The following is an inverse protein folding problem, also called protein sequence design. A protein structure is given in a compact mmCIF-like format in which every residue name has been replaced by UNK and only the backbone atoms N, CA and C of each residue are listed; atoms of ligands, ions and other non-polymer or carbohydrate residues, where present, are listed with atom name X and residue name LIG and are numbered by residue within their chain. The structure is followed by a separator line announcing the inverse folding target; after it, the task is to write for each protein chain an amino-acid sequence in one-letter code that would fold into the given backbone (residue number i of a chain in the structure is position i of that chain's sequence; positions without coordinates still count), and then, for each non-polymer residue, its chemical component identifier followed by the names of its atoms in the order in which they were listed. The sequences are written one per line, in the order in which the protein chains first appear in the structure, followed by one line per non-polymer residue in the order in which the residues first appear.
data_IF_944177573203
#
_entry.id   IF_944177573203
#
_cell.length_a   1.000
_cell.length_b   1.000
_cell.length_c   1.000
_cell.angle_alpha   90.00
_cell.angle_beta   90.00
_cell.angle_gamma   90.00
#
_symmetry.space_group_name_H-M   'P 1'
#
loop_
_entity.id
_entity.type
_entity.pdbx_description
1 polymer ?
#
# COMPACT_ATOMS: atom_id res chain seq x y z
N UNK A 1 9.98 5.63 -24.08
CA UNK A 1 9.00 4.75 -22.88
C UNK A 1 8.66 5.89 -21.95
N UNK A 2 7.08 5.67 -21.56
CA UNK A 2 6.93 6.95 -20.67
C UNK A 2 7.05 6.50 -19.43
N UNK A 3 7.46 7.42 -18.39
CA UNK A 3 7.45 6.87 -17.00
C UNK A 3 6.52 7.37 -16.26
N UNK A 4 5.59 6.66 -15.46
CA UNK A 4 4.50 6.46 -14.94
C UNK A 4 4.62 6.52 -13.79
N UNK A 5 4.08 7.17 -12.81
CA UNK A 5 4.16 7.54 -11.30
C UNK A 5 2.85 6.99 -10.87
N UNK A 6 3.04 5.78 -9.87
CA UNK A 6 1.45 5.48 -9.52
C UNK A 6 1.45 6.00 -7.53
N UNK A 7 0.82 6.49 -6.57
CA UNK A 7 0.83 6.41 -5.37
C UNK A 7 -0.24 5.46 -4.84
N UNK A 8 0.04 5.01 -3.93
CA UNK A 8 0.28 3.85 -3.34
C UNK A 8 -0.27 4.58 -1.10
N UNK A 9 -1.54 4.81 -0.84
CA UNK A 9 -2.15 5.65 -0.30
C UNK A 9 -2.96 4.23 0.76
N UNK A 10 -2.79 4.48 2.21
CA UNK A 10 -4.03 3.43 2.78
C UNK A 10 -3.96 3.90 4.19
N UNK A 11 -5.02 2.86 4.71
CA UNK A 11 -4.90 3.17 6.08
C UNK A 11 -4.84 2.17 6.93
N UNK A 12 -3.71 1.88 8.64
CA UNK A 12 -3.92 0.93 9.23
C UNK A 12 -2.69 0.34 8.92
N UNK A 13 -1.66 0.74 7.75
CA UNK A 13 -0.41 0.20 7.38
C UNK A 13 0.29 1.29 7.59
N UNK A 14 1.56 1.28 8.69
CA UNK A 14 2.68 1.89 8.62
C UNK A 14 3.93 1.20 8.12
N UNK A 15 4.89 2.04 7.46
CA UNK A 15 5.91 1.55 7.21
C UNK A 15 7.27 2.33 7.99
N UNK A 16 7.71 0.91 8.58
CA UNK A 16 8.56 1.32 9.95
C UNK A 16 10.03 1.53 8.86
N UNK A 17 10.79 0.99 8.25
CA UNK A 17 11.83 1.10 7.69
C UNK A 17 12.24 0.83 6.21
N UNK A 18 12.83 1.60 5.71
CA UNK A 18 13.14 1.34 4.36
C UNK A 18 15.02 0.80 4.21
N UNK A 19 15.25 -0.20 3.46
CA UNK A 19 16.76 0.29 3.59
C UNK A 19 16.91 0.31 2.32
N UNK A 20 17.65 1.13 1.64
CA UNK A 20 17.98 2.07 0.41
C UNK A 20 19.61 1.20 0.35
N UNK A 21 19.49 1.04 -0.67
CA UNK A 21 20.19 -0.35 -1.46
C UNK A 21 19.75 -1.67 -1.17
N UNK A 22 19.07 -2.30 -0.19
CA UNK A 22 18.67 -3.73 -0.80
C UNK A 22 17.02 -3.60 -1.04
N UNK A 23 16.72 -3.00 -1.60
CA UNK A 23 15.15 -2.63 -2.22
C UNK A 23 14.40 -4.14 -1.34
N UNK A 24 14.59 -3.77 0.24
CA UNK A 24 13.81 -3.78 0.96
C UNK A 24 12.94 -3.37 2.25
N UNK A 25 11.78 -3.17 1.92
CA UNK A 25 10.72 -2.75 2.28
C UNK A 25 10.22 -3.36 3.89
N UNK A 26 10.44 -2.70 5.14
CA UNK A 26 9.33 -3.22 6.45
C UNK A 26 8.13 -2.69 6.72
N UNK A 27 6.98 -3.65 6.78
CA UNK A 27 6.02 -3.15 6.84
C UNK A 27 4.97 -3.29 8.57
N UNK A 28 4.85 -2.24 9.30
CA UNK A 28 3.64 -2.73 10.28
C UNK A 28 2.71 -2.61 9.79
N UNK A 29 2.08 -4.12 9.99
CA UNK A 29 0.75 -3.92 9.19
C UNK A 29 -0.38 -4.68 10.42
N UNK A 30 0.24 -4.20 11.50
CA UNK A 30 -0.38 -4.93 12.92
C UNK A 30 -1.04 -6.01 13.48
N UNK A 31 -0.29 -7.32 12.30
CA UNK A 31 0.31 -8.38 12.82
C UNK A 31 1.16 -8.36 13.75
N UNK A 32 1.97 -9.41 14.22
CA UNK A 32 2.90 -9.34 15.72
C UNK A 32 4.17 -9.55 14.89
N UNK A 33 4.36 -9.84 14.02
CA UNK A 33 5.84 -9.95 12.53
C UNK A 33 5.31 -9.10 12.25
N UNK A 34 6.49 -7.88 11.57
CA UNK A 34 6.92 -7.08 10.87
C UNK A 34 6.95 -7.91 9.08
N UNK A 35 6.26 -7.27 8.26
CA UNK A 35 5.92 -7.82 6.44
C UNK A 35 6.96 -7.01 5.80
N UNK A 36 8.17 -8.20 5.34
CA UNK A 36 9.03 -8.16 4.41
C UNK A 36 8.78 -7.51 2.83
N UNK A 37 9.11 -7.01 2.10
CA UNK A 37 8.31 -6.82 0.80
C UNK A 37 9.89 -6.33 0.19
N UNK A 38 10.02 -6.71 -0.98
CA UNK A 38 10.91 -7.22 -1.99
C UNK A 38 10.78 -5.79 -2.98
N UNK A 39 10.97 -4.97 -2.75
CA UNK A 39 11.13 -3.74 -4.26
C UNK A 39 11.57 -4.72 -5.55
N UNK A 40 10.96 -4.44 -6.86
CA UNK A 40 11.70 -4.55 -7.95
C UNK A 40 12.78 -3.54 -8.11
N UNK A 41 14.13 -4.17 -8.74
CA UNK A 41 15.11 -3.32 -8.82
C UNK A 41 14.85 -1.94 -9.99
N UNK A 42 13.88 -1.80 -11.18
CA UNK A 42 13.51 -0.72 -12.12
C UNK A 42 12.36 0.22 -11.36
N UNK A 43 11.59 -0.16 -10.12
CA UNK A 43 10.89 0.62 -9.62
C UNK A 43 11.06 1.51 -8.20
N UNK A 44 11.43 3.03 -8.27
CA UNK A 44 11.88 3.72 -7.67
C UNK A 44 11.02 4.12 -5.96
N UNK A 45 10.89 4.08 -5.09
CA UNK A 45 10.19 4.11 -4.24
C UNK A 45 10.56 5.53 -3.06
N UNK A 46 9.57 5.95 -3.25
CA UNK A 46 9.62 7.73 -2.82
C UNK A 46 8.51 7.53 -1.47
N UNK A 47 8.94 7.75 -0.08
CA UNK A 47 8.42 7.65 1.13
C UNK A 47 7.87 8.89 1.32
N UNK A 48 6.63 9.35 0.92
CA UNK A 48 6.08 11.29 1.61
C UNK A 48 5.65 11.20 3.27
N UNK A 49 4.86 9.83 3.50
CA UNK A 49 4.20 9.67 4.72
C UNK A 49 4.52 8.45 5.19
N UNK A 50 4.39 7.57 6.39
CA UNK A 50 4.60 6.62 6.97
C UNK A 50 3.48 5.75 6.54
N UNK A 51 2.16 6.42 5.69
CA UNK A 51 1.26 5.44 5.26
C UNK A 51 1.00 6.02 3.56
N UNK A 52 1.78 6.56 3.04
CA UNK A 52 2.05 6.86 1.55
C UNK A 52 3.08 7.02 1.17
N UNK A 53 2.66 6.32 0.06
CA UNK A 53 4.54 5.71 -1.20
C UNK A 53 4.35 5.73 -2.42
N UNK A 54 4.87 6.57 -2.84
CA UNK A 54 4.96 6.63 -4.51
C UNK A 54 5.56 5.78 -4.79
N UNK A 55 5.51 4.71 -6.17
CA UNK A 55 6.52 4.51 -6.76
C UNK A 55 6.27 5.01 -8.10
N UNK A 56 7.22 4.93 -8.87
CA UNK A 56 8.12 5.70 -10.01
C UNK A 56 8.48 4.67 -10.69
N UNK A 57 8.39 4.48 -12.34
CA UNK A 57 8.83 3.39 -12.68
C UNK A 57 8.47 3.35 -13.90
N UNK A 58 8.64 1.76 -14.63
CA UNK A 58 7.68 1.90 -16.35
C UNK A 58 6.32 1.13 -15.75
N UNK A 59 5.65 1.34 -17.09
CA UNK A 59 4.12 0.99 -15.99
C UNK A 59 3.65 -0.31 -15.52
N UNK A 60 4.60 -1.00 -16.43
CA UNK A 60 3.93 -3.27 -15.99
C UNK A 60 4.32 -2.96 -14.75
N UNK A 61 5.96 -3.05 -14.75
CA UNK A 61 6.41 -3.12 -13.09
C UNK A 61 6.08 -2.43 -11.98
N UNK A 62 5.79 -1.27 -12.13
CA UNK A 62 4.72 -0.10 -11.57
C UNK A 62 3.51 -0.79 -10.58
N UNK A 63 2.95 -1.49 -11.95
CA UNK A 63 1.52 -2.37 -11.38
C UNK A 63 1.61 -3.09 -10.98
N UNK A 64 2.74 -4.38 -11.46
CA UNK A 64 3.09 -5.97 -10.31
C UNK A 64 3.38 -5.21 -9.11
N UNK A 65 4.25 -4.04 -8.85
CA UNK A 65 4.60 -4.06 -7.38
C UNK A 65 3.76 -2.82 -6.79
N UNK A 66 2.81 -2.57 -7.08
CA UNK A 66 2.12 -2.02 -6.64
C UNK A 66 0.61 -3.25 -6.20
N UNK A 67 0.30 -3.91 -7.14
CA UNK A 67 -0.24 -5.34 -6.91
C UNK A 67 0.24 -6.42 -5.62
N UNK A 68 1.32 -6.75 -5.71
CA UNK A 68 1.91 -7.17 -4.89
C UNK A 68 2.19 -6.97 -3.15
N UNK A 69 1.98 -5.16 -3.58
CA UNK A 69 1.69 -4.43 -2.17
C UNK A 69 0.63 -4.88 -1.45
N UNK A 70 0.01 -4.45 -2.28
CA UNK A 70 -2.04 -4.47 -2.30
C UNK A 70 -2.73 -5.99 -1.49
N UNK A 71 -1.61 -7.20 -2.20
CA UNK A 71 -1.77 -8.07 -1.27
C UNK A 71 -1.49 -8.73 -0.05
N UNK A 72 -0.07 -8.10 0.31
CA UNK A 72 0.26 -7.95 1.64
C UNK A 72 -0.82 -7.48 2.33
N UNK A 73 -2.00 -6.86 2.70
CA UNK A 73 -3.18 -6.64 3.10
C UNK A 73 -3.73 -5.45 2.36
N UNK A 74 -5.24 -6.21 1.90
CA UNK A 74 -5.94 -6.49 0.85
C UNK A 74 -6.81 -5.12 2.06
N UNK A 75 -7.70 -4.33 1.66
CA UNK A 75 -8.46 -3.44 1.86
C UNK A 75 -9.93 -3.60 2.60
N UNK A 76 -10.29 -3.89 4.11
CA UNK A 76 -10.95 -4.17 4.45
C UNK A 76 -12.72 -3.53 3.86
N UNK A 77 -13.34 -4.23 3.75
CA UNK A 77 -14.42 -3.66 2.70
C UNK A 77 -15.45 -3.10 4.06
N UNK A 78 -15.64 -3.01 5.14
CA UNK A 78 -16.40 -2.39 6.29
C UNK A 78 -15.72 -0.91 6.62
N UNK A 79 -14.20 -0.97 7.10
CA UNK A 79 -13.26 0.03 7.05
C UNK A 79 -12.52 0.96 6.28
N UNK A 80 -12.39 0.05 5.14
CA UNK A 80 -11.16 0.30 4.17
C UNK A 80 -10.08 0.28 4.92
N UNK A 81 -9.90 0.00 5.62
CA UNK A 81 -7.94 -0.39 6.86
C UNK A 81 -7.66 -1.61 5.56
N UNK A 82 -6.51 -1.31 5.50
CA UNK A 82 -5.32 -1.77 4.47
C UNK A 82 -5.14 -1.07 3.52
N UNK A 83 -3.83 -1.68 2.29
CA UNK A 83 -3.19 -1.21 1.22
C UNK A 83 -3.96 -0.74 -0.28
N UNK A 84 -4.58 0.52 -0.37
CA UNK A 84 -5.05 1.21 -1.28
C UNK A 84 -4.49 1.79 -2.53
N UNK A 85 -4.63 1.50 -3.47
CA UNK A 85 -4.42 2.34 -4.97
C UNK A 85 -4.78 3.91 -5.08
N UNK A 86 -3.88 4.71 -5.17
CA UNK A 86 -5.03 5.94 -5.61
C UNK A 86 -5.79 6.08 -6.11
N UNK A 87 -5.71 5.12 -7.30
CA UNK A 87 -6.97 5.33 -8.61
C UNK A 87 -8.03 4.53 -8.28
N UNK A 88 -8.22 3.03 -7.56
CA UNK A 88 -9.14 2.63 -6.77
C UNK A 88 -9.97 3.12 -6.13
N UNK A 89 -11.36 3.37 -6.31
CA UNK A 89 -12.29 3.54 -5.40
C UNK A 89 -12.91 3.09 -4.19
N UNK A 90 -12.69 3.24 -3.02
CA UNK A 90 -13.12 2.38 -1.64
C UNK A 90 -14.76 2.66 -1.91
N UNK A 91 -15.20 1.23 -2.23
CA UNK A 91 -16.89 0.81 -1.89
C UNK A 91 -17.00 0.12 -0.58
N UNK A 92 -17.51 1.13 0.35
CA UNK A 92 -17.50 0.67 1.66
C UNK A 92 -19.31 0.19 1.81
N UNK A 93 -19.56 -1.12 2.61
CA UNK A 93 -20.87 -1.41 3.31
C UNK A 93 -21.09 -0.39 4.50
N UNK A 94 -22.20 -0.29 4.71
CA UNK A 94 -23.00 0.89 5.64
C UNK A 94 -22.46 -0.57 6.77
N UNK A 95 -21.99 0.58 8.04
CA UNK A 95 -22.44 -0.41 8.98
C UNK A 95 -23.32 -1.16 10.21
N UNK A 96 -23.24 -1.74 11.08
CA UNK A 96 -24.61 -1.85 12.34
C UNK A 96 -25.34 -0.57 12.34
N UNK A 97 -26.28 -0.38 12.06
CA UNK A 97 -27.30 0.92 12.22
C UNK A 97 -27.96 -0.01 13.88
N UNK A 98 -27.44 1.22 15.00
CA UNK A 98 -28.31 0.54 16.28
C UNK A 98 -29.10 1.28 16.58
N UNK A 99 -30.02 0.26 17.07
CA UNK A 99 -31.50 0.68 17.22
C UNK A 99 -31.36 1.65 18.35
N UNK A 100 -32.03 3.04 17.82
CA UNK A 100 -32.06 3.65 18.33
C UNK A 100 -33.62 3.87 18.45
N UNK A 101 -33.83 4.07 19.64
CA UNK A 101 -35.20 4.07 20.68
C UNK A 101 -35.90 5.23 20.53
#
# INVERSE_FOLDING_TARGET
MQRIWRTISGRGYGLKRVVIGSHLLWFKLGYNRWKRWKVPPQVGVLVRQKHRVLLVGPSQAVGEAAQSLSMLRSPDVYHGKGIQLSTQGSVRKRGKKTWTR
#
